data_IF_654827055042
#
_entry.id   IF_654827055042
#
_cell.length_a   1.000
_cell.length_b   1.000
_cell.length_c   1.000
_cell.angle_alpha   90.00
_cell.angle_beta   90.00
_cell.angle_gamma   90.00
#
_symmetry.space_group_name_H-M   'P 1'
#
loop_
_entity.id
_entity.type
_entity.pdbx_description
1 polymer ?
#
# COMPACT_ATOMS: atom_id res chain seq x y z
N UNK A 1 4.75 -4.45 20.61
CA UNK A 1 3.91 -4.03 19.21
C UNK A 1 3.98 -2.55 19.14
N UNK A 2 3.74 -1.79 20.39
CA UNK A 2 3.67 -0.36 20.24
C UNK A 2 4.95 0.11 19.29
N UNK A 3 5.95 -0.57 20.19
CA UNK A 3 7.00 0.41 19.24
C UNK A 3 7.50 -0.13 17.68
N UNK A 4 7.14 -0.87 17.43
CA UNK A 4 7.14 -1.65 16.06
C UNK A 4 6.27 -0.65 15.26
N UNK A 5 4.80 -0.41 15.76
CA UNK A 5 3.91 -0.13 14.71
C UNK A 5 4.40 1.44 14.81
N UNK A 6 4.71 2.72 15.71
CA UNK A 6 5.40 3.69 15.79
C UNK A 6 6.46 4.18 14.98
N UNK A 7 7.27 3.08 14.72
CA UNK A 7 8.22 2.90 13.53
C UNK A 7 7.90 2.93 12.61
N UNK A 8 6.76 1.91 11.68
CA UNK A 8 6.12 1.77 10.81
C UNK A 8 5.44 3.07 10.74
N UNK A 9 4.66 3.89 11.48
CA UNK A 9 3.97 4.57 11.74
C UNK A 9 5.13 6.12 10.64
N UNK A 10 6.19 5.76 11.07
CA UNK A 10 7.30 7.06 11.49
C UNK A 10 7.77 6.98 9.88
N UNK A 11 7.68 5.65 9.56
CA UNK A 11 8.27 5.47 8.15
C UNK A 11 7.52 5.68 7.21
N UNK A 12 6.24 5.25 7.37
CA UNK A 12 5.67 5.59 6.05
C UNK A 12 5.24 7.18 5.93
N UNK A 13 4.89 7.90 7.12
CA UNK A 13 5.00 9.27 7.13
C UNK A 13 6.09 9.96 6.24
N UNK A 14 7.20 9.25 6.55
CA UNK A 14 8.54 9.91 5.50
C UNK A 14 8.62 9.87 4.21
N UNK A 15 8.48 7.96 4.22
CA UNK A 15 8.86 7.55 3.21
C UNK A 15 8.02 8.04 1.52
N UNK A 16 6.97 7.91 2.17
CA UNK A 16 5.65 8.45 1.15
C UNK A 16 5.41 9.41 0.17
N UNK A 17 5.55 10.46 1.27
CA UNK A 17 5.93 12.16 0.90
C UNK A 17 7.13 11.87 0.26
N UNK A 18 8.13 11.92 0.47
CA UNK A 18 9.25 11.78 0.28
C UNK A 18 9.42 11.55 -1.53
N UNK A 19 9.51 9.97 -1.32
CA UNK A 19 9.02 9.14 -2.69
C UNK A 19 8.17 9.93 -3.75
N UNK A 20 7.21 10.58 -3.65
CA UNK A 20 6.68 10.97 -4.23
C UNK A 20 7.46 12.62 -4.38
N UNK A 21 7.67 13.23 -3.46
CA UNK A 21 8.52 14.69 -3.84
C UNK A 21 9.95 14.57 -4.39
N UNK A 22 10.66 13.29 -4.43
CA UNK A 22 12.24 13.45 -5.05
C UNK A 22 12.39 13.06 -6.30
N UNK A 23 11.66 14.05 -7.07
CA UNK A 23 11.86 13.99 -8.66
C UNK A 23 11.19 14.93 -9.45
N UNK A 24 10.66 14.89 -10.69
CA UNK A 24 9.98 15.65 -11.48
C UNK A 24 8.76 15.48 -10.80
N UNK A 25 7.75 16.13 -10.92
CA UNK A 25 6.60 15.83 -10.73
C UNK A 25 5.61 15.51 -11.52
N UNK A 26 6.14 15.29 -12.98
CA UNK A 26 5.14 14.61 -13.81
C UNK A 26 5.72 12.92 -13.33
N UNK A 27 6.27 12.52 -12.98
CA UNK A 27 6.57 10.86 -12.38
C UNK A 27 6.68 10.32 -11.09
N UNK A 28 5.42 11.70 -10.57
CA UNK A 28 5.35 11.34 -8.70
C UNK A 28 4.70 9.79 -8.30
N UNK A 29 3.22 10.05 -9.49
CA UNK A 29 2.68 8.38 -9.01
C UNK A 29 3.52 7.19 -9.68
N UNK A 30 4.55 7.38 -10.90
CA UNK A 30 5.31 5.91 -11.16
C UNK A 30 6.58 5.95 -9.99
N UNK A 31 6.72 6.84 -9.17
CA UNK A 31 7.72 6.46 -8.40
C UNK A 31 6.67 5.58 -7.52
N UNK A 32 6.37 6.33 -7.04
CA UNK A 32 5.65 5.85 -5.37
C UNK A 32 4.93 4.48 -5.74
N UNK A 33 4.18 4.19 -6.92
CA UNK A 33 4.06 3.17 -7.30
C UNK A 33 5.29 1.91 -7.85
N UNK A 34 6.21 2.58 -8.30
CA UNK A 34 7.20 1.19 -7.96
C UNK A 34 7.73 1.18 -6.81
N UNK A 35 7.93 2.14 -5.93
CA UNK A 35 8.33 1.80 -4.64
C UNK A 35 7.60 0.82 -3.99
N UNK A 36 6.48 1.02 -3.93
CA UNK A 36 5.31 -0.17 -3.61
C UNK A 36 4.95 -1.18 -4.22
N UNK A 37 5.14 -1.11 -5.17
CA UNK A 37 5.32 -2.58 -6.14
C UNK A 37 6.92 -3.35 -5.58
N UNK A 38 7.62 -2.59 -5.00
CA UNK A 38 8.70 -3.91 -4.43
C UNK A 38 8.16 -4.10 -3.15
N UNK A 39 7.83 -3.03 -2.25
CA UNK A 39 7.00 -3.43 -0.66
C UNK A 39 5.93 -4.65 -1.03
N UNK A 40 5.70 -4.58 -2.42
CA UNK A 40 4.26 -5.59 -2.48
C UNK A 40 4.85 -7.09 -2.86
N UNK A 41 6.16 -7.19 -3.27
CA UNK A 41 7.33 -8.28 -3.62
C UNK A 41 7.27 -8.64 -2.25
N UNK A 42 8.17 -8.06 -1.91
CA UNK A 42 8.45 -8.15 0.07
C UNK A 42 7.48 -9.24 0.62
N UNK A 43 6.07 -8.06 1.01
CA UNK A 43 4.53 -9.01 1.30
C UNK A 43 4.33 -9.87 0.58
N UNK A 44 4.85 -10.70 -0.26
CA UNK A 44 4.47 -12.13 -1.20
C UNK A 44 5.44 -12.98 -0.88
N UNK A 45 6.65 -12.93 -0.89
CA UNK A 45 7.86 -13.58 -0.70
C UNK A 45 8.03 -13.77 0.76
N UNK A 46 7.75 -12.83 2.08
CA UNK A 46 7.96 -13.34 3.22
C UNK A 46 7.38 -14.46 4.10
N UNK A 47 5.87 -13.75 3.45
CA UNK A 47 5.60 -15.33 3.76
C UNK A 47 5.61 -16.60 3.36
N UNK A 48 5.93 -16.45 2.22
CA UNK A 48 6.51 -18.38 1.60
C UNK A 48 7.89 -18.62 1.94
N UNK A 49 8.84 -17.67 2.30
CA UNK A 49 9.77 -18.07 2.46
C UNK A 49 9.83 -18.03 3.87
N UNK A 50 8.53 -18.15 4.92
CA UNK A 50 8.73 -17.61 6.58
C UNK A 50 7.72 -19.56 6.34
N UNK A 51 7.46 -19.68 5.98
CA UNK A 51 6.71 -21.47 5.73
C UNK A 51 7.00 -22.37 5.36
N UNK A 52 8.25 -22.00 3.87
CA UNK A 52 8.83 -22.98 3.73
C UNK A 52 10.88 -23.04 4.19
N UNK A 53 11.08 -22.17 4.73
CA UNK A 53 12.74 -22.11 5.20
C UNK A 53 12.57 -22.06 6.93
N UNK A 54 11.54 -21.73 7.26
CA UNK A 54 11.90 -21.45 8.62
C UNK A 54 10.95 -22.22 9.42
N UNK A 55 9.67 -22.28 9.01
CA UNK A 55 8.79 -23.34 9.93
C UNK A 55 8.51 -25.05 9.00
N UNK A 56 9.40 -25.06 8.49
CA UNK A 56 9.20 -26.35 7.32
C UNK A 56 8.93 -27.28 8.29
N UNK A 57 9.58 -27.52 9.76
CA UNK A 57 9.79 -28.46 10.33
C UNK A 57 9.95 -28.47 12.25
N UNK A 58 9.40 -27.49 12.40
CA UNK A 58 9.60 -27.11 13.69
C UNK A 58 8.39 -26.14 14.66
N UNK A 59 7.74 -26.60 13.92
CA UNK A 59 6.03 -25.86 14.23
C UNK A 59 6.02 -25.95 15.91
N UNK A 60 6.35 -27.41 16.80
CA UNK A 60 5.88 -27.20 18.04
C UNK A 60 7.07 -27.92 19.03
N UNK A 61 8.39 -27.38 18.60
CA UNK A 61 9.29 -28.06 19.48
C UNK A 61 10.23 -26.61 19.70
N UNK A 62 11.16 -26.85 21.05
CA UNK A 62 11.86 -25.72 21.26
C UNK A 62 12.70 -25.12 20.67
N UNK A 63 13.14 -25.67 19.59
CA UNK A 63 13.82 -25.24 18.68
C UNK A 63 13.15 -24.72 17.61
N UNK A 64 11.66 -24.77 17.77
CA UNK A 64 10.98 -23.33 16.43
C UNK A 64 11.11 -22.05 17.11
N UNK A 65 11.04 -21.90 18.66
CA UNK A 65 11.53 -20.76 19.47
C UNK A 65 12.95 -20.49 19.20
N UNK A 66 14.03 -21.01 19.11
CA UNK A 66 15.34 -20.41 18.54
C UNK A 66 15.36 -19.89 17.31
N UNK A 67 14.74 -20.88 16.65
CA UNK A 67 14.57 -20.59 15.18
C UNK A 67 14.13 -18.92 14.67
N UNK A 68 12.73 -18.90 15.68
CA UNK A 68 12.16 -17.41 15.37
C UNK A 68 12.87 -16.37 16.16
N UNK A 69 13.98 -16.88 17.01
CA UNK A 69 14.62 -15.71 17.59
C UNK A 69 15.77 -15.58 16.72
N UNK A 70 16.57 -16.23 15.92
CA UNK A 70 17.61 -16.06 14.62
C UNK A 70 16.42 -15.32 13.45
N UNK A 71 15.38 -15.19 13.47
CA UNK A 71 14.94 -14.87 11.89
C UNK A 71 14.94 -13.05 12.80
N UNK A 72 14.21 -12.84 13.97
CA UNK A 72 14.25 -11.23 14.38
C UNK A 72 15.63 -11.23 14.41
N UNK A 73 16.62 -11.90 14.80
CA UNK A 73 18.01 -11.22 14.92
C UNK A 73 18.69 -10.94 13.61
N UNK A 74 18.20 -11.63 12.55
CA UNK A 74 18.53 -11.28 11.38
C UNK A 74 17.75 -10.15 10.07
N UNK A 75 16.71 -9.87 10.78
CA UNK A 75 16.04 -9.06 10.41
C UNK A 75 16.41 -8.00 11.28
N UNK A 76 16.57 -7.63 12.81
CA UNK A 76 17.03 -6.81 13.52
C UNK A 76 18.51 -6.26 12.92
N UNK A 77 19.70 -7.36 12.45
CA UNK A 77 20.68 -6.99 12.09
C UNK A 77 20.92 -6.31 10.16
N UNK A 78 20.00 -7.03 9.58
CA UNK A 78 19.69 -5.98 8.25
C UNK A 78 18.98 -4.47 8.31
N UNK A 79 17.90 -4.39 9.26
CA UNK A 79 17.75 -2.95 9.46
C UNK A 79 18.94 -2.07 9.91
N UNK A 80 19.64 -2.76 11.17
CA UNK A 80 20.86 -2.41 11.94
C UNK A 80 21.64 -1.67 10.24
N UNK A 81 21.90 -2.47 9.60
CA UNK A 81 22.72 -2.51 8.12
C UNK A 81 21.88 -1.08 7.32
N UNK A 82 20.50 -1.23 7.12
CA UNK A 82 20.01 0.09 6.66
C UNK A 82 20.17 1.39 7.18
N UNK A 83 20.29 1.36 8.72
CA UNK A 83 20.33 3.05 9.28
C UNK A 83 21.87 3.21 9.28
N UNK A 84 22.86 2.31 9.12
CA UNK A 84 24.30 2.61 8.72
C UNK A 84 24.17 3.25 7.40
N UNK A 85 23.93 2.13 6.56
CA UNK A 85 23.68 2.37 4.98
C UNK A 85 22.75 4.13 4.84
N UNK A 86 21.71 4.30 5.39
CA UNK A 86 21.33 5.46 5.12
C UNK A 86 22.00 6.92 5.99
N UNK A 87 23.29 6.50 6.78
CA UNK A 87 23.60 7.11 7.51
C UNK A 87 24.65 7.88 6.78
N UNK A 88 25.44 7.23 5.53
CA UNK A 88 26.47 7.62 4.57
C UNK A 88 25.68 7.76 3.23
N UNK A 89 24.34 7.82 3.03
CA UNK A 89 23.77 7.89 1.97
C UNK A 89 23.32 9.86 1.48
N UNK A 90 23.86 10.32 0.72
CA UNK A 90 23.64 11.68 0.50
C UNK A 90 21.93 11.73 -0.08
N UNK A 91 20.94 12.01 1.15
CA UNK A 91 19.89 12.08 0.38
C UNK A 91 19.96 14.04 0.36
N UNK A 92 19.14 14.15 -0.99
CA UNK A 92 18.68 15.39 -1.20
C UNK A 92 17.60 16.15 -0.05
N UNK A 93 17.92 16.80 0.31
CA UNK A 93 17.21 17.71 1.32
C UNK A 93 16.14 18.34 0.36
N UNK A 94 14.83 17.73 0.54
CA UNK A 94 13.96 18.86 -0.11
C UNK A 94 13.67 20.13 0.73
N UNK A 95 14.22 20.68 0.07
CA UNK A 95 13.47 22.51 1.04
C UNK A 95 12.39 22.67 1.09
N UNK A 96 11.62 23.41 1.51
CA UNK A 96 10.72 23.81 1.56
C UNK A 96 10.24 25.07 0.14
N UNK A 97 11.45 25.45 -0.29
CA UNK A 97 11.73 26.48 -1.46
C UNK A 97 12.04 25.64 -2.58
N UNK A 98 12.51 24.59 -2.48
CA UNK A 98 12.55 23.73 -3.80
C UNK A 98 10.89 23.06 -3.92
N UNK A 99 10.11 22.86 -2.57
CA UNK A 99 8.76 22.36 -2.83
C UNK A 99 8.04 23.76 -3.63
N UNK A 100 8.23 25.07 -3.07
CA UNK A 100 7.76 26.16 -3.59
C UNK A 100 8.10 26.21 -4.98
N UNK A 101 9.40 26.14 -5.55
CA UNK A 101 10.14 26.56 -6.78
C UNK A 101 9.17 25.02 -8.02
N UNK A 102 9.03 24.04 -7.26
CA UNK A 102 8.17 23.19 -7.86
C UNK A 102 6.95 23.39 -8.55
N UNK A 103 6.34 23.80 -7.03
CA UNK A 103 4.54 24.35 -7.31
C UNK A 103 4.84 25.88 -8.28
N UNK A 104 5.96 26.88 -8.22
CA UNK A 104 5.93 27.73 -8.98
C UNK A 104 5.93 27.65 -10.50
N UNK A 105 6.76 26.51 -10.46
CA UNK A 105 6.91 25.98 -12.03
C UNK A 105 5.69 24.85 -12.61
N UNK A 106 4.49 25.09 -11.46
CA UNK A 106 3.32 24.10 -12.27
C UNK A 106 1.86 25.31 -12.16
N UNK A 107 2.22 25.92 -11.18
CA UNK A 107 1.37 27.06 -11.36
C UNK A 107 2.20 28.20 -10.40
N UNK A 108 1.66 29.38 -10.94
CA UNK A 108 1.90 30.51 -10.64
C UNK A 108 1.32 31.17 -9.51
N UNK A 109 0.29 30.49 -9.08
CA UNK A 109 -0.93 31.47 -7.53
C UNK A 109 0.06 30.36 -6.01
N UNK A 110 0.06 31.38 -5.49
CA UNK A 110 0.31 30.83 -4.01
C UNK A 110 -0.88 29.92 -3.48
N UNK A 111 -0.36 29.01 -3.07
CA UNK A 111 -1.43 27.85 -2.69
C UNK A 111 -2.51 28.34 -1.25
N UNK A 112 -2.41 29.71 -0.73
CA UNK A 112 -2.98 30.07 0.20
C UNK A 112 -2.92 29.17 1.33
N UNK A 113 -4.21 29.62 2.07
CA UNK A 113 -4.12 28.54 3.44
C UNK A 113 -4.72 27.60 3.43
N UNK A 114 -4.54 26.05 3.71
CA UNK A 114 -4.19 24.69 4.10
C UNK A 114 -6.11 24.65 3.75
N UNK A 115 -6.65 25.22 4.54
CA UNK A 115 -8.00 24.77 5.04
C UNK A 115 -8.74 25.18 3.68
N UNK A 116 -8.38 25.69 2.43
CA UNK A 116 -8.76 26.03 0.75
C UNK A 116 -8.59 25.36 0.46
N UNK A 117 -7.18 23.78 0.57
CA UNK A 117 -7.18 22.97 0.01
C UNK A 117 -8.50 21.62 0.14
N UNK A 118 -9.16 21.69 -0.69
CA UNK A 118 -10.62 21.05 -0.59
C UNK A 118 -10.02 19.44 -1.46
N UNK A 119 -9.12 19.37 -2.37
CA UNK A 119 -8.55 18.69 -2.96
C UNK A 119 -8.10 17.36 -1.98
N UNK A 120 -6.78 17.93 -1.18
CA UNK A 120 -6.19 17.38 -0.16
C UNK A 120 -7.52 16.71 0.74
N UNK A 121 -8.49 17.31 1.02
CA UNK A 121 -9.05 16.68 2.29
C UNK A 121 -9.94 15.71 1.45
N UNK A 122 -10.21 16.08 0.06
CA UNK A 122 -11.08 14.74 -0.86
C UNK A 122 -10.18 13.54 -1.00
N UNK A 123 -8.75 13.79 -1.40
CA UNK A 123 -7.84 13.14 -1.40
C UNK A 123 -7.74 11.76 -0.18
N UNK A 124 -7.82 12.93 0.84
CA UNK A 124 -7.98 12.39 2.41
C UNK A 124 -8.65 11.19 2.64
N UNK A 125 -10.10 11.84 2.48
CA UNK A 125 -11.47 11.37 2.77
C UNK A 125 -11.57 9.65 1.76
N UNK A 126 -10.64 9.89 0.61
CA UNK A 126 -10.98 8.79 -0.52
C UNK A 126 -9.85 7.46 -0.08
N UNK A 127 -8.60 8.45 0.38
CA UNK A 127 -7.48 7.44 1.08
C UNK A 127 -8.34 6.71 2.45
N UNK A 128 -8.62 7.37 3.40
CA UNK A 128 -9.76 6.85 4.45
C UNK A 128 -10.10 5.72 3.59
N UNK A 129 -11.41 5.97 2.81
CA UNK A 129 -12.13 4.91 2.56
C UNK A 129 -12.17 4.07 1.84
N UNK A 130 -10.36 3.97 0.83
CA UNK A 130 -10.09 3.27 0.09
C UNK A 130 -9.15 2.33 0.62
N UNK A 131 -8.47 2.42 2.16
CA UNK A 131 -7.54 1.60 2.84
C UNK A 131 -9.16 0.86 4.13
N UNK A 132 -9.64 1.51 4.28
CA UNK A 132 -11.18 0.58 4.97
C UNK A 132 -11.46 -0.61 3.79
N UNK A 133 -12.09 -0.47 2.75
CA UNK A 133 -12.45 -1.13 1.99
C UNK A 133 -11.18 -2.39 1.53
N UNK A 134 -10.11 -1.93 1.53
CA UNK A 134 -8.88 -2.96 1.15
C UNK A 134 -8.49 -3.79 2.38
N UNK A 135 -8.26 -3.51 3.43
CA UNK A 135 -8.27 -4.31 4.51
C UNK A 135 -9.58 -4.93 4.75
N UNK A 136 -10.93 -4.85 4.58
CA UNK A 136 -12.16 -5.50 4.66
C UNK A 136 -11.79 -6.62 3.57
N UNK A 137 -11.73 -6.18 2.27
CA UNK A 137 -11.51 -7.32 1.24
C UNK A 137 -10.49 -8.07 1.66
N UNK A 138 -9.27 -7.72 1.82
CA UNK A 138 -8.00 -8.86 2.41
C UNK A 138 -8.26 -9.34 4.09
N UNK A 139 -9.30 -9.04 4.57
CA UNK A 139 -9.18 -9.75 5.92
C UNK A 139 -10.50 -11.13 5.78
N UNK A 140 -11.72 -10.58 5.18
CA UNK A 140 -12.75 -11.52 4.81
C UNK A 140 -12.30 -12.16 3.44
N UNK A 141 -11.37 -12.21 3.11
CA UNK A 141 -11.05 -13.38 1.56
C UNK A 141 -10.92 -14.82 1.59
N UNK A 142 -10.15 -14.89 2.87
CA UNK A 142 -9.96 -16.46 3.22
C UNK A 142 -11.29 -16.85 4.06
N UNK A 143 -12.03 -16.29 4.78
CA UNK A 143 -13.42 -16.86 4.84
C UNK A 143 -14.39 -17.20 4.25
N UNK A 144 -14.46 -15.93 3.43
CA UNK A 144 -14.92 -15.58 1.99
C UNK A 144 -15.02 -17.48 1.28
N UNK A 145 -13.34 -17.73 1.01
CA UNK A 145 -13.05 -18.99 0.06
C UNK A 145 -13.68 -19.80 0.73
N UNK A 146 -13.56 -20.24 2.18
CA UNK A 146 -13.90 -21.00 3.36
C UNK A 146 -15.49 -21.15 2.68
N UNK A 147 -16.62 -20.01 3.24
CA UNK A 147 -17.78 -20.64 2.43
C UNK A 147 -18.66 -21.04 1.56
N UNK A 148 -17.60 -21.02 0.17
CA UNK A 148 -17.64 -21.11 -0.79
C UNK A 148 -17.38 -22.74 -1.11
N UNK A 149 -16.58 -23.57 0.24
CA UNK A 149 -16.79 -24.72 0.06
C UNK A 149 -14.92 -25.16 0.14
N UNK A 150 -14.03 -24.25 -0.01
CA UNK A 150 -12.67 -24.57 0.07
C UNK A 150 -12.04 -24.48 1.60
N UNK A 151 -10.79 -25.43 1.39
CA UNK A 151 -9.96 -25.43 2.91
C UNK A 151 -9.48 -24.58 3.30
N UNK A 152 -9.22 -24.31 4.66
CA UNK A 152 -7.94 -23.37 4.73
C UNK A 152 -6.56 -22.35 4.26
N UNK A 153 -6.05 -24.03 3.53
CA UNK A 153 -4.95 -24.29 3.25
C UNK A 153 -5.45 -23.72 1.70
N UNK A 154 -6.17 -24.13 0.75
CA UNK A 154 -6.54 -23.59 -0.49
C UNK A 154 -6.63 -22.69 -0.93
N UNK A 155 -7.62 -21.74 0.35
CA UNK A 155 -7.67 -20.31 0.72
C UNK A 155 -6.51 -19.41 0.96
N UNK A 156 -5.88 -20.01 1.98
CA UNK A 156 -4.42 -19.19 2.02
C UNK A 156 -3.42 -19.42 0.67
N UNK A 157 -3.47 -20.40 -0.17
CA UNK A 157 -2.89 -20.42 -1.16
C UNK A 157 -3.19 -19.17 -2.21
N UNK A 158 -4.87 -19.19 -2.42
CA UNK A 158 -5.83 -18.46 -3.54
C UNK A 158 -5.30 -16.80 -3.09
N UNK A 159 -5.38 -16.65 -1.79
CA UNK A 159 -4.71 -15.20 -1.34
C UNK A 159 -3.68 -14.71 -1.39
N UNK A 160 -2.69 -15.55 -1.48
CA UNK A 160 -1.21 -15.69 -2.00
C UNK A 160 -1.09 -15.24 -3.31
N UNK A 161 -1.40 -16.26 -4.24
CA UNK A 161 -2.17 -16.30 -5.53
C UNK A 161 -2.58 -14.39 -5.66
N UNK A 162 -3.06 -14.28 -5.61
CA UNK A 162 -4.10 -13.01 -5.18
C UNK A 162 -3.27 -11.23 -4.96
N UNK A 163 -2.43 -11.49 -3.79
CA UNK A 163 -1.00 -10.62 -3.36
C UNK A 163 -0.27 -10.90 -4.70
N UNK A 164 0.04 -12.09 -4.97
CA UNK A 164 1.32 -11.94 -6.61
C UNK A 164 0.84 -11.09 -7.53
N UNK A 165 -0.68 -10.98 -7.67
CA UNK A 165 -1.13 -10.37 -8.91
C UNK A 165 -1.62 -9.05 -8.44
N UNK A 166 -1.62 -8.75 -7.38
CA UNK A 166 -1.71 -7.28 -6.61
C UNK A 166 -0.45 -6.76 -6.41
N UNK A 167 1.04 -7.12 -6.53
CA UNK A 167 1.94 -7.17 -6.63
C UNK A 167 2.82 -6.66 -8.02
N UNK A 168 2.12 -7.97 -8.88
CA UNK A 168 2.53 -7.55 -10.05
C UNK A 168 1.76 -6.38 -11.00
N UNK A 169 0.63 -6.39 -10.79
CA UNK A 169 -0.29 -5.20 -11.26
C UNK A 169 0.47 -4.02 -10.84
N UNK A 170 0.69 -3.21 -9.64
CA UNK A 170 1.47 -2.24 -9.62
C UNK A 170 2.65 -1.94 -10.31
N UNK A 171 3.36 -2.95 -10.89
CA UNK A 171 4.26 -2.67 -12.26
C UNK A 171 3.82 -2.50 -12.89
N UNK A 172 2.69 -2.93 -13.68
CA UNK A 172 1.97 -2.54 -14.46
C UNK A 172 1.39 -1.20 -14.60
N UNK A 173 0.62 -1.33 -13.52
CA UNK A 173 -0.39 0.28 -13.35
C UNK A 173 1.00 1.73 -13.64
N UNK A 174 2.23 1.39 -12.73
CA UNK A 174 3.10 2.21 -12.78
C UNK A 174 3.53 2.49 -14.57
N UNK A 175 4.41 1.64 -15.13
CA UNK A 175 4.45 1.05 -16.33
C UNK A 175 3.12 1.87 -17.15
N UNK A 176 2.41 1.70 -16.96
CA UNK A 176 0.81 2.53 -17.73
C UNK A 176 1.15 4.09 -17.50
N UNK A 177 1.14 4.09 -16.35
CA UNK A 177 1.22 5.46 -16.12
C UNK A 177 2.79 6.60 -16.52
N UNK A 178 3.49 6.01 -17.04
CA UNK A 178 4.53 5.93 -17.67
C UNK A 178 4.18 6.74 -19.44
N UNK A 179 3.04 5.90 -19.67
CA UNK A 179 3.01 6.54 -21.31
C UNK A 179 2.39 8.06 -21.14
N UNK A 180 2.77 8.85 -22.16
CA UNK A 180 2.57 10.30 -21.77
C UNK A 180 0.93 10.52 -22.02
N UNK A 181 0.36 9.67 -22.94
CA UNK A 181 -1.28 9.98 -23.27
C UNK A 181 -2.14 9.52 -22.07
N UNK A 182 -1.40 8.92 -21.11
CA UNK A 182 -2.06 7.86 -19.96
C UNK A 182 -1.74 9.26 -18.66
N UNK A 183 -2.88 9.72 -18.16
CA UNK A 183 -2.69 10.82 -17.13
C UNK A 183 -3.52 9.69 -15.99
N UNK A 184 -2.68 9.97 -14.76
CA UNK A 184 -2.79 8.83 -13.89
C UNK A 184 -4.50 8.90 -13.11
N UNK A 185 -5.00 10.20 -13.42
CA UNK A 185 -6.80 10.35 -12.61
C UNK A 185 -7.27 9.65 -13.59
N UNK A 186 -7.19 9.23 -14.88
CA UNK A 186 -7.76 8.41 -15.74
C UNK A 186 -7.89 6.97 -15.51
N UNK A 187 -6.54 6.34 -14.82
CA UNK A 187 -5.88 5.00 -14.68
C UNK A 187 -6.94 4.98 -13.06
N UNK A 188 -6.73 5.92 -12.37
CA UNK A 188 -7.15 5.95 -11.06
C UNK A 188 -8.82 5.69 -10.95
N UNK A 189 -9.68 6.30 -12.06
CA UNK A 189 -11.00 6.29 -12.13
C UNK A 189 -11.56 4.66 -12.68
N UNK A 190 -10.56 4.26 -13.64
CA UNK A 190 -10.84 3.17 -15.03
C UNK A 190 -10.76 1.86 -13.46
N UNK A 191 -9.28 1.88 -12.42
CA UNK A 191 -9.12 1.09 -11.43
C UNK A 191 -10.49 0.90 -10.34
N UNK A 192 -10.73 1.74 -10.14
CA UNK A 192 -12.00 2.02 -9.22
C UNK A 192 -13.22 1.42 -9.88
N UNK A 193 -13.35 2.01 -10.53
CA UNK A 193 -14.71 1.35 -11.63
C UNK A 193 -14.27 0.06 -11.96
N UNK A 194 -13.49 -0.85 -12.16
CA UNK A 194 -12.99 -2.00 -12.02
C UNK A 194 -13.66 -2.58 -11.29
N UNK A 195 -12.86 -2.12 -10.16
CA UNK A 195 -13.28 -2.63 -8.54
C UNK A 195 -14.65 -2.87 -8.04
N UNK A 196 -15.25 -1.83 -8.46
CA UNK A 196 -16.55 -1.72 -8.65
C UNK A 196 -17.25 -2.49 -8.81
N UNK A 197 -16.82 -3.12 -10.41
CA UNK A 197 -17.73 -4.13 -11.46
C UNK A 197 -17.78 -5.26 -10.56
N UNK A 198 -16.47 -5.33 -10.63
CA UNK A 198 -15.78 -6.97 -9.87
C UNK A 198 -16.69 -7.46 -8.96
N UNK A 199 -16.66 -6.14 -7.70
CA UNK A 199 -17.37 -6.27 -6.43
C UNK A 199 -18.63 -6.75 -6.31
N UNK A 200 -19.68 -6.33 -7.38
CA UNK A 200 -21.36 -6.17 -7.66
C UNK A 200 -21.10 -7.72 -8.49
N UNK A 201 -20.04 -8.31 -9.24
CA UNK A 201 -20.02 -9.46 -10.38
C UNK A 201 -19.91 -10.27 -8.92
N UNK A 202 -18.85 -9.91 -7.92
CA UNK A 202 -18.32 -11.49 -6.87
C UNK A 202 -19.76 -11.20 -5.64
N UNK A 203 -20.37 -10.69 -5.16
CA UNK A 203 -21.83 -10.59 -5.30
C UNK A 203 -23.40 -11.67 -5.95
N UNK A 204 -22.80 -11.02 -7.10
CA UNK A 204 -24.02 -11.64 -7.80
C UNK A 204 -23.64 -13.35 -8.19
N UNK A 205 -22.21 -13.78 -7.98
CA UNK A 205 -21.71 -14.68 -8.70
C UNK A 205 -21.35 -16.04 -7.63
N UNK A 206 -21.52 -17.23 -7.55
CA UNK A 206 -21.25 -18.45 -6.32
C UNK A 206 -19.74 -19.15 -7.07
N UNK A 207 -19.61 -20.07 -5.67
CA UNK A 207 -18.29 -21.02 -5.81
C UNK A 207 -16.89 -20.25 -6.70
N UNK A 208 -16.21 -20.75 -7.13
CA UNK A 208 -15.01 -20.40 -7.92
C UNK A 208 -15.04 -18.85 -8.62
N UNK A 209 -16.12 -18.96 -9.08
CA UNK A 209 -15.97 -17.31 -10.10
C UNK A 209 -16.32 -16.28 -9.07
N UNK A 210 -17.27 -16.30 -8.10
CA UNK A 210 -17.11 -15.37 -6.99
C UNK A 210 -15.54 -14.90 -6.52
N UNK A 211 -14.72 -16.10 -5.95
CA UNK A 211 -13.29 -15.74 -5.82
C UNK A 211 -12.72 -15.54 -6.57
N UNK A 212 -12.81 -15.78 -7.92
CA UNK A 212 -12.05 -14.91 -9.08
C UNK A 212 -11.90 -13.68 -9.00
N UNK A 213 -13.80 -13.12 -9.39
CA UNK A 213 -14.17 -11.99 -9.75
C UNK A 213 -13.68 -11.00 -8.20
N UNK A 214 -13.17 -11.49 -6.79
CA UNK A 214 -12.86 -11.11 -5.51
C UNK A 214 -11.13 -11.01 -5.74
N UNK A 215 -10.13 -11.59 -6.47
CA UNK A 215 -9.21 -12.03 -6.83
C UNK A 215 -8.90 -10.55 -7.73
N UNK A 216 -9.84 -10.27 -8.82
CA UNK A 216 -9.74 -9.43 -9.69
C UNK A 216 -9.79 -7.85 -8.80
N UNK A 217 -10.98 -8.51 -8.19
CA UNK A 217 -11.10 -6.63 -7.10
C UNK A 217 -9.45 -6.42 -6.41
N UNK A 218 -9.01 -7.04 -5.99
CA UNK A 218 -7.61 -6.92 -4.79
C UNK A 218 -6.13 -6.57 -6.31
N UNK A 219 -6.56 -7.49 -7.62
CA UNK A 219 -6.03 -6.78 -8.36
C UNK A 219 -5.77 -5.29 -8.70
N UNK A 220 -7.13 -4.83 -9.08
CA UNK A 220 -7.28 -3.25 -9.91
C UNK A 220 -6.94 -2.34 -8.35
N UNK A 221 -7.55 -2.73 -6.87
CA UNK A 221 -6.91 -2.17 -5.87
C UNK A 221 -5.59 -1.82 -5.92
N UNK A 222 -4.80 -2.66 -6.54
CA UNK A 222 -3.07 -2.16 -5.87
C UNK A 222 -2.25 -0.93 -6.33
N UNK A 223 -2.28 0.01 -7.46
CA UNK A 223 -2.55 0.86 -7.61
C UNK A 223 -3.16 2.55 -7.16
N UNK A 224 -4.64 2.13 -6.60
CA UNK A 224 -4.67 3.04 -6.11
C UNK A 224 -4.65 4.18 -4.50
N UNK A 225 -3.84 3.41 -3.88
CA UNK A 225 -3.20 4.25 -2.56
C UNK A 225 -2.19 5.31 -3.30
N UNK A 226 -1.31 4.71 -4.10
CA UNK A 226 -0.12 5.69 -4.21
C UNK A 226 -0.71 6.54 -5.18
N UNK A 227 -1.50 6.40 -6.30
CA UNK A 227 -2.48 7.17 -7.01
C UNK A 227 -3.44 8.64 -6.19
N UNK A 228 -3.64 7.88 -5.56
CA UNK A 228 -4.40 8.18 -5.02
C UNK A 228 -3.68 9.60 -3.97
N UNK A 229 -2.94 9.19 -3.36
CA UNK A 229 -1.52 9.33 -2.52
C UNK A 229 -0.63 11.03 -3.10
N UNK A 230 -0.32 10.67 -4.31
CA UNK A 230 0.46 11.38 -5.24
C UNK A 230 -0.70 12.44 -5.76
N UNK A 231 -1.61 12.19 -6.05
CA UNK A 231 -2.65 12.76 -6.74
C UNK A 231 -3.11 14.49 -5.33
N UNK A 232 -3.21 13.84 -4.16
CA UNK A 232 -3.43 14.62 -3.44
C UNK A 232 -2.50 15.42 -2.79
N UNK A 233 -1.13 15.34 -3.06
CA UNK A 233 -0.04 15.94 -3.00
C UNK A 233 0.49 17.07 -4.12
N UNK A 234 -0.27 16.74 -5.31
CA UNK A 234 -0.37 17.50 -6.44
C UNK A 234 -0.66 19.37 -5.68
N UNK A 235 0.12 20.18 -6.14
CA UNK A 235 -0.04 21.59 -5.70
C UNK A 235 -0.04 22.03 -4.47
N UNK A 236 0.27 21.19 -4.02
CA UNK A 236 -0.07 21.64 -2.23
C UNK A 236 1.55 22.63 -2.06
N UNK A 237 2.72 22.67 -3.04
CA UNK A 237 3.63 23.67 -2.25
C UNK A 237 4.26 23.85 -0.45
N UNK A 238 4.08 24.47 -0.10
CA UNK A 238 4.43 24.45 1.01
C UNK A 238 3.87 23.75 2.57
N UNK A 239 2.74 23.51 2.24
CA UNK A 239 2.02 21.98 2.39
C UNK A 239 2.20 21.04 2.48
N UNK A 240 2.75 20.55 1.29
CA UNK A 240 2.91 18.99 1.01
C UNK A 240 3.52 18.06 2.07
N UNK A 241 4.06 18.88 3.06
CA UNK A 241 4.72 17.77 4.09
C UNK A 241 3.71 17.63 5.19
N UNK A 242 2.51 18.45 5.51
CA UNK A 242 1.63 18.17 6.10
C UNK A 242 0.32 17.37 5.70
N UNK A 243 0.18 17.71 4.31
CA UNK A 243 -0.90 16.88 3.02
C UNK A 243 -0.23 15.33 2.91
N UNK A 244 1.10 15.10 3.11
CA UNK A 244 1.82 13.51 3.13
C UNK A 244 1.24 13.32 4.39
N UNK A 245 1.49 13.93 5.51
CA UNK A 245 1.00 13.17 6.92
C UNK A 245 -0.52 12.94 7.08
N UNK A 246 -1.11 13.57 6.84
CA UNK A 246 -2.94 13.63 6.46
C UNK A 246 -3.16 12.23 5.73
N UNK A 247 -2.71 12.51 5.02
CA UNK A 247 -2.77 10.97 3.91
C UNK A 247 -2.44 9.79 4.53
N UNK A 248 -1.38 9.72 5.61
CA UNK A 248 -0.49 8.79 6.28
C UNK A 248 -1.68 8.54 7.17
N UNK A 249 -2.05 9.33 7.97
CA UNK A 249 -3.32 9.59 8.65
C UNK A 249 -4.46 8.56 8.35
N UNK A 250 -4.67 9.09 7.40
CA UNK A 250 -5.75 8.33 6.38
C UNK A 250 -6.15 7.01 6.82
N UNK A 251 -4.76 6.04 6.57
CA UNK A 251 -4.34 4.69 6.77
C UNK A 251 -5.58 4.22 8.12
N UNK A 252 -5.65 4.96 8.86
CA UNK A 252 -6.48 4.16 10.19
C UNK A 252 -7.73 4.18 9.69
N UNK A 253 -8.35 4.58 8.66
CA UNK A 253 -9.54 3.81 8.08
C UNK A 253 -9.88 2.36 7.86
N UNK A 254 -8.70 1.58 7.99
CA UNK A 254 -8.74 -0.07 7.99
C UNK A 254 -9.12 -0.41 8.94
N UNK A 255 -8.77 0.21 10.29
CA UNK A 255 -9.44 0.11 11.91
C UNK A 255 -10.68 -0.28 11.82
N UNK A 256 -11.12 0.54 11.27
CA UNK A 256 -13.21 1.00 11.32
C UNK A 256 -14.06 0.07 10.86
N UNK A 257 -12.90 -1.09 9.48
CA UNK A 257 -13.96 -2.05 9.04
C UNK A 257 -13.82 -3.14 9.76
N UNK A 258 -15.01 -4.25 10.41
CA UNK A 258 -14.72 -5.46 11.48
C UNK A 258 -13.68 -5.99 10.72
N UNK A 259 -13.53 -6.66 11.90
CA UNK A 259 -12.36 -7.87 12.16
C UNK A 259 -13.44 -8.54 12.50
N UNK A 260 -13.08 -10.08 11.90
CA UNK A 260 -14.00 -11.11 11.95
C UNK A 260 -13.63 -11.76 13.65
N UNK A 261 -14.64 -11.73 14.65
CA UNK A 261 -14.54 -11.95 15.98
C UNK A 261 -14.23 -13.43 16.22
N UNK A 262 -14.42 -14.43 15.37
CA UNK A 262 -14.71 -15.92 15.64
C UNK A 262 -13.20 -16.22 15.29
N UNK A 263 -12.07 -16.08 15.66
CA UNK A 263 -10.47 -16.22 15.72
C UNK A 263 -9.91 -15.74 16.71
N UNK A 264 -10.81 -14.93 17.64
CA UNK A 264 -10.22 -14.69 19.37
C UNK A 264 -11.33 -15.61 20.45
N UNK A 265 -11.91 -16.68 20.00
CA UNK A 265 -12.55 -17.31 20.84
C UNK A 265 -12.12 -19.31 20.41
#
# INVERSE_FOLDING_TARGET
MFVVGAGLSTLETAADPFLAICGPPKWSEVRLNLAQAIQGVGAFVAPLLASRVFFAHTIDTDQGLKNVQWVYLGVACFVGLLIILFFFAPFPEITNADMNAQEHAMTEVDPGPLRKQYNLFLAVWSQFCYVGAQVAVATYFIPFCVETGRSDATSSDLLAVAQGLYALNRFIAGGLMTIPAVKPRYVLAVYLALCFVFVVAAMNTTGTASIVMLTFVLCFESACFATIFTLGLRGLGRHTKLGGSLLVAAISGGMVFPHDRRRDR
#
